data_IF_769668736073
#
_entry.id   IF_769668736073
#
_cell.length_a   1.000
_cell.length_b   1.000
_cell.length_c   1.000
_cell.angle_alpha   90.00
_cell.angle_beta   90.00
_cell.angle_gamma   90.00
#
_symmetry.space_group_name_H-M   'P 1'
#
loop_
_entity.id
_entity.type
_entity.pdbx_description
1 polymer ?
#
# COMPACT_ATOMS: atom_id res chain seq x y z
N UNK A 1 4.17 -35.92 -2.77
CA UNK A 1 2.73 -35.24 -3.80
C UNK A 1 1.87 -34.95 -3.29
N UNK A 2 2.04 -33.17 -3.34
CA UNK A 2 1.44 -32.18 -2.37
C UNK A 2 -0.23 -31.82 -3.36
N UNK A 3 -0.87 -32.03 -2.78
CA UNK A 3 -2.62 -31.75 -3.33
C UNK A 3 -3.26 -30.29 -3.59
N UNK A 4 -2.45 -30.21 -4.97
CA UNK A 4 -3.39 -28.96 -5.61
C UNK A 4 -4.71 -28.71 -5.24
N UNK A 5 -5.52 -28.42 -4.19
CA UNK A 5 -6.47 -28.07 -3.83
C UNK A 5 -7.03 -27.00 -4.49
N UNK A 6 -8.17 -27.47 -5.67
CA UNK A 6 -8.58 -26.48 -6.62
C UNK A 6 -9.51 -25.57 -5.75
N UNK A 7 -9.19 -24.26 -5.66
CA UNK A 7 -10.00 -23.77 -5.03
C UNK A 7 -10.96 -22.68 -6.21
N UNK A 8 -11.69 -24.01 -6.32
CA UNK A 8 -12.99 -22.70 -7.35
C UNK A 8 -13.65 -21.55 -6.53
N UNK A 9 -13.22 -20.43 -6.86
CA UNK A 9 -13.39 -19.30 -6.76
C UNK A 9 -14.95 -19.36 -6.23
N UNK A 10 -14.72 -19.30 -5.06
CA UNK A 10 -16.34 -19.36 -4.04
C UNK A 10 -17.36 -18.33 -4.62
N UNK A 11 -18.48 -18.88 -4.90
CA UNK A 11 -19.65 -17.72 -5.30
C UNK A 11 -19.69 -16.90 -4.26
N UNK A 12 -19.33 -15.57 -4.72
CA UNK A 12 -19.56 -14.76 -3.87
C UNK A 12 -20.47 -14.20 -3.60
N UNK A 13 -21.20 -14.38 -1.92
CA UNK A 13 -22.08 -14.23 -1.42
C UNK A 13 -22.98 -13.11 -1.82
N UNK A 14 -24.46 -12.52 -1.88
CA UNK A 14 -25.03 -11.33 -1.80
C UNK A 14 -25.15 -10.99 -0.36
N UNK A 15 -24.61 -11.73 0.62
CA UNK A 15 -24.62 -10.99 1.92
C UNK A 15 -22.98 -11.92 2.78
N UNK A 16 -22.65 -11.39 3.59
CA UNK A 16 -20.96 -11.41 3.91
C UNK A 16 -21.15 -11.28 5.42
N UNK A 17 -20.98 -11.79 6.44
CA UNK A 17 -21.33 -11.35 8.15
C UNK A 17 -19.61 -11.28 8.47
N UNK A 18 -19.78 -10.04 9.25
CA UNK A 18 -18.36 -9.98 9.20
C UNK A 18 -18.00 -10.93 11.07
N UNK A 19 -16.71 -11.50 10.88
CA UNK A 19 -15.60 -11.89 12.08
C UNK A 19 -14.51 -11.71 12.85
N UNK A 20 -14.33 -10.70 12.24
CA UNK A 20 -12.87 -10.02 12.49
C UNK A 20 -12.73 -8.84 13.45
N UNK A 21 -11.77 -9.09 14.43
CA UNK A 21 -11.89 -8.22 15.70
C UNK A 21 -13.42 -7.91 16.42
N UNK A 22 -13.85 -7.06 16.45
CA UNK A 22 -15.13 -6.92 17.33
C UNK A 22 -16.15 -6.58 16.17
N UNK A 23 -15.75 -6.32 14.88
CA UNK A 23 -16.85 -6.51 13.96
C UNK A 23 -17.85 -7.61 13.71
N UNK A 24 -18.86 -6.95 13.68
CA UNK A 24 -20.22 -8.02 13.41
C UNK A 24 -21.41 -7.71 12.55
N UNK A 25 -21.40 -6.86 11.71
CA UNK A 25 -22.17 -6.63 10.77
C UNK A 25 -22.55 -7.33 10.06
N UNK A 26 -24.13 -7.36 9.25
CA UNK A 26 -24.28 -8.20 8.29
C UNK A 26 -23.71 -6.87 6.90
N UNK A 27 -23.07 -7.47 6.12
CA UNK A 27 -22.83 -6.85 5.11
C UNK A 27 -23.58 -7.16 3.70
N UNK A 28 -24.15 -5.92 3.05
CA UNK A 28 -24.69 -6.47 1.65
C UNK A 28 -23.91 -6.09 0.73
N UNK A 29 -23.72 -7.17 -0.17
CA UNK A 29 -23.27 -6.42 -1.74
C UNK A 29 -24.32 -5.69 -2.70
N UNK A 30 -23.54 -4.64 -2.66
CA UNK A 30 -24.14 -3.12 -3.52
C UNK A 30 -23.77 -3.63 -4.54
N UNK A 31 -22.66 -3.68 -5.22
CA UNK A 31 -21.93 -3.61 -6.55
C UNK A 31 -20.97 -4.85 -6.81
N UNK A 32 -21.01 -5.19 -7.71
CA UNK A 32 -20.13 -6.74 -8.11
C UNK A 32 -19.50 -6.22 -10.00
N UNK A 33 -18.38 -6.36 -9.92
CA UNK A 33 -17.75 -6.53 -10.87
C UNK A 33 -16.46 -7.58 -11.21
N UNK A 34 -15.72 -7.55 -12.35
CA UNK A 34 -14.73 -7.93 -12.42
C UNK A 34 -13.59 -7.66 -11.50
N UNK A 35 -13.35 -6.25 -11.30
CA UNK A 35 -12.29 -5.75 -10.34
C UNK A 35 -13.02 -5.66 -8.97
N UNK A 36 -13.70 -5.24 -8.58
CA UNK A 36 -14.19 -5.33 -7.37
C UNK A 36 -15.74 -5.97 -6.78
N UNK A 37 -15.88 -6.45 -5.85
CA UNK A 37 -17.21 -6.70 -5.02
C UNK A 37 -17.72 -5.87 -3.69
N UNK A 38 -18.82 -4.98 -3.69
CA UNK A 38 -18.64 -3.94 -2.59
C UNK A 38 -19.57 -3.96 -2.03
N UNK A 39 -19.64 -4.09 -0.58
CA UNK A 39 -20.31 -4.51 0.22
C UNK A 39 -20.49 -2.94 1.11
N UNK A 40 -21.85 -2.71 1.77
CA UNK A 40 -22.21 -1.97 2.73
C UNK A 40 -22.43 -2.94 4.08
N UNK A 41 -22.75 -2.18 4.99
CA UNK A 41 -23.54 -1.92 6.30
C UNK A 41 -25.30 -1.48 5.64
N UNK A 42 -26.26 -1.11 6.63
CA UNK A 42 -27.44 -0.83 6.56
C UNK A 42 -27.37 0.73 6.73
N UNK A 43 -25.93 1.58 7.24
CA UNK A 43 -25.75 2.35 7.57
C UNK A 43 -25.45 3.77 6.46
N UNK A 44 -24.86 2.72 5.50
CA UNK A 44 -24.22 3.59 4.51
C UNK A 44 -25.17 4.26 3.64
N UNK A 45 -25.32 5.50 2.55
CA UNK A 45 -26.08 6.00 1.97
C UNK A 45 -26.05 4.76 0.74
N UNK A 46 -27.01 4.35 0.06
CA UNK A 46 -27.15 4.01 -1.04
C UNK A 46 -26.79 5.10 -2.23
N UNK A 47 -26.84 5.98 -2.49
CA UNK A 47 -26.74 7.29 -3.17
C UNK A 47 -24.93 7.66 -3.92
N UNK A 48 -23.99 6.80 -3.17
CA UNK A 48 -22.95 6.76 -3.09
C UNK A 48 -22.44 5.51 -3.69
N UNK A 49 -22.86 4.70 -4.43
CA UNK A 49 -22.46 3.44 -5.11
C UNK A 49 -21.96 3.44 -6.30
N UNK A 50 -22.71 4.59 -7.23
CA UNK A 50 -22.03 4.61 -8.58
C UNK A 50 -20.64 5.56 -8.62
N UNK A 51 -20.29 6.49 -7.74
CA UNK A 51 -19.00 7.12 -7.58
C UNK A 51 -17.44 5.91 -6.89
N UNK A 52 -18.03 5.83 -5.93
CA UNK A 52 -17.43 4.29 -4.89
C UNK A 52 -17.11 3.38 -6.30
N UNK A 53 -18.10 2.61 -6.46
CA UNK A 53 -17.85 1.27 -7.46
C UNK A 53 -16.86 1.78 -8.47
N UNK A 54 -16.95 3.48 -9.12
CA UNK A 54 -15.79 3.61 -10.50
C UNK A 54 -14.84 3.65 -9.73
N UNK A 55 -14.39 4.57 -8.71
CA UNK A 55 -13.28 4.97 -8.68
C UNK A 55 -12.64 3.72 -8.26
N UNK A 56 -13.26 2.71 -6.84
CA UNK A 56 -12.28 1.04 -6.27
C UNK A 56 -12.47 0.01 -7.47
N UNK A 57 -12.75 0.25 -8.51
CA UNK A 57 -12.39 -0.64 -9.87
C UNK A 57 -11.20 0.06 -10.63
N UNK A 58 -11.40 1.46 -10.54
CA UNK A 58 -10.48 2.14 -11.72
C UNK A 58 -8.99 1.62 -10.76
N UNK A 59 -9.12 1.97 -9.53
CA UNK A 59 -7.94 1.76 -8.61
C UNK A 59 -7.32 0.43 -8.30
N UNK A 60 -7.92 -0.54 -8.36
CA UNK A 60 -7.82 -1.61 -8.02
C UNK A 60 -7.33 -2.60 -9.58
N UNK A 61 -7.74 -1.88 -10.65
CA UNK A 61 -7.08 -2.07 -12.11
C UNK A 61 -5.74 -1.46 -12.34
N UNK A 62 -5.52 -0.07 -11.78
CA UNK A 62 -4.76 1.09 -11.65
C UNK A 62 -3.24 -0.05 -10.70
N UNK A 63 -3.65 -0.51 -9.41
CA UNK A 63 -2.92 -1.63 -8.67
C UNK A 63 -1.83 -2.49 -9.29
N UNK A 64 -3.35 -3.67 -9.91
CA UNK A 64 -2.95 -4.79 -10.45
C UNK A 64 -2.17 -4.60 -12.09
N UNK A 65 -2.17 -3.61 -12.63
CA UNK A 65 -0.74 -3.41 -13.92
C UNK A 65 -0.07 -3.04 -13.43
N UNK A 66 0.25 -2.25 -12.06
CA UNK A 66 1.71 -1.78 -11.86
C UNK A 66 2.07 -2.36 -11.31
N UNK A 67 1.04 -3.30 -9.72
CA UNK A 67 2.28 -3.80 -9.25
C UNK A 67 1.62 -5.24 -8.72
N UNK A 68 1.08 -5.92 -9.86
CA UNK A 68 1.62 -7.82 -10.32
C UNK A 68 -0.19 -7.79 -9.64
N UNK A 69 0.12 -9.49 -10.14
CA UNK A 69 -1.10 -10.30 -9.18
C UNK A 69 -1.11 -10.26 -8.00
N UNK A 70 -2.44 -10.05 -7.04
CA UNK A 70 -2.40 -10.18 -6.01
C UNK A 70 -3.67 -11.27 -5.06
N UNK A 71 -3.10 -12.59 -6.15
CA UNK A 71 -3.57 -14.14 -5.83
C UNK A 71 -5.04 -14.29 -7.18
N UNK A 72 -4.95 -15.65 -6.20
CA UNK A 72 -6.19 -16.05 -7.83
C UNK A 72 -7.39 -15.67 -7.95
N UNK A 73 -8.09 -14.85 -7.28
CA UNK A 73 -9.48 -13.93 -6.88
C UNK A 73 -8.74 -12.41 -7.32
N UNK A 74 -9.33 -12.06 -8.41
CA UNK A 74 -8.64 -10.40 -9.19
C UNK A 74 -9.58 -9.45 -8.62
N UNK A 75 -10.48 -9.51 -7.32
CA UNK A 75 -11.07 -8.42 -7.05
C UNK A 75 -10.76 -7.85 -5.76
N UNK A 76 -10.73 -6.74 -5.32
CA UNK A 76 -10.70 -5.72 -4.24
C UNK A 76 -12.00 -6.37 -3.82
N UNK A 77 -11.94 -7.01 -2.45
CA UNK A 77 -13.39 -6.97 -1.53
C UNK A 77 -13.34 -5.58 -0.92
N UNK A 78 -14.30 -4.68 -1.41
CA UNK A 78 -14.49 -2.99 -0.30
C UNK A 78 -15.25 -3.73 0.28
N UNK A 79 -15.86 -2.92 1.56
CA UNK A 79 -16.49 -2.87 3.07
C UNK A 79 -16.71 -1.44 3.62
N UNK A 80 -17.69 -1.11 3.56
CA UNK A 80 -18.17 0.54 4.17
C UNK A 80 -19.46 0.37 4.96
N UNK A 81 -18.50 1.33 6.16
CA UNK A 81 -19.85 1.41 7.13
C UNK A 81 -19.77 3.16 7.45
N UNK A 82 -20.91 4.12 8.05
CA UNK A 82 -21.05 5.10 8.37
C UNK A 82 -21.14 4.74 9.80
N UNK A 83 -20.09 6.02 10.35
CA UNK A 83 -20.07 6.42 11.80
C UNK A 83 -20.27 5.26 12.74
N UNK A 84 -19.21 4.86 11.96
CA UNK A 84 -18.09 3.03 12.91
C UNK A 84 -17.02 2.98 12.88
N UNK A 85 -16.23 2.41 13.49
CA UNK A 85 -15.09 1.45 13.06
C UNK A 85 -13.95 2.60 12.71
N UNK A 86 -13.55 3.45 13.71
CA UNK A 86 -13.29 4.33 13.14
C UNK A 86 -11.64 4.67 12.27
N UNK A 87 -11.66 5.15 11.18
CA UNK A 87 -10.44 4.83 10.38
C UNK A 87 -10.76 3.86 9.39
N UNK A 88 -10.12 3.40 8.28
CA UNK A 88 -9.87 2.02 7.76
C UNK A 88 -9.20 0.86 8.16
N UNK A 89 -9.14 -0.42 7.92
CA UNK A 89 -8.54 -1.63 7.55
C UNK A 89 -8.38 -2.39 6.64
N UNK A 90 -6.63 -2.56 6.14
CA UNK A 90 -6.88 -3.69 5.04
C UNK A 90 -6.93 -5.37 5.58
N UNK A 91 -7.23 -6.03 4.50
CA UNK A 91 -6.58 -7.55 4.35
C UNK A 91 -6.24 -8.04 3.00
N UNK A 92 -5.51 -9.01 2.70
CA UNK A 92 -5.01 -9.20 1.85
C UNK A 92 -5.24 -11.38 1.78
N UNK A 93 -5.08 -11.66 0.39
CA UNK A 93 -5.27 -13.01 -0.07
C UNK A 93 -4.40 -13.93 0.82
N UNK A 94 -3.19 -13.87 1.59
CA UNK A 94 -2.73 -14.78 2.28
C UNK A 94 -3.15 -14.86 3.61
N UNK A 95 -4.03 -14.43 4.00
CA UNK A 95 -4.90 -14.09 5.43
C UNK A 95 -6.02 -14.96 5.43
N UNK A 96 -6.51 -15.46 6.60
CA UNK A 96 -7.74 -16.10 6.98
C UNK A 96 -8.71 -15.59 7.13
N UNK A 97 -7.93 -14.31 8.14
CA UNK A 97 -8.75 -13.34 8.83
C UNK A 97 -10.09 -12.61 8.11
N UNK A 98 -10.04 -12.38 6.90
CA UNK A 98 -10.85 -12.49 5.69
C UNK A 98 -11.13 -12.93 4.85
N UNK A 99 -10.95 -14.40 5.37
CA UNK A 99 -11.65 -15.41 3.93
C UNK A 99 -10.54 -15.82 2.85
N UNK A 100 -9.64 -14.79 3.04
CA UNK A 100 -8.14 -15.20 1.78
C UNK A 100 -8.73 -14.23 0.74
N UNK A 101 -8.81 -13.29 0.97
CA UNK A 101 -9.48 -11.82 0.40
C UNK A 101 -8.79 -10.95 0.14
N UNK A 102 -8.38 -9.81 -0.87
CA UNK A 102 -7.85 -8.96 -0.64
C UNK A 102 -9.50 -7.78 -0.22
N UNK A 103 -9.01 -7.44 1.23
CA UNK A 103 -10.00 -6.75 1.76
C UNK A 103 -9.38 -5.41 2.27
N UNK A 104 -10.36 -3.75 2.22
CA UNK A 104 -10.40 -2.63 2.52
C UNK A 104 -11.74 -2.83 3.27
N UNK A 105 -11.85 -1.86 4.54
CA UNK A 105 -12.74 -2.12 5.61
C UNK A 105 -12.78 -0.81 5.83
N UNK A 106 -14.04 0.24 5.94
CA UNK A 106 -13.89 1.70 5.83
C UNK A 106 -15.45 2.11 7.31
N UNK A 107 -14.67 2.53 7.76
CA UNK A 107 -15.43 2.83 8.87
C UNK A 107 -15.85 4.30 9.25
N UNK A 108 -15.41 4.96 8.52
CA UNK A 108 -15.41 6.94 8.90
C UNK A 108 -16.81 7.51 8.59
N UNK A 109 -17.19 7.23 6.79
CA UNK A 109 -18.53 7.62 6.26
C UNK A 109 -18.67 9.13 6.55
N UNK A 110 -19.53 9.99 5.98
CA UNK A 110 -20.20 9.58 4.77
C UNK A 110 -20.60 9.21 3.16
N UNK A 111 -19.42 9.59 3.27
CA UNK A 111 -18.63 8.93 1.49
C UNK A 111 -18.92 9.20 0.14
N UNK A 112 -19.64 10.40 0.48
CA UNK A 112 -20.21 11.36 -0.50
C UNK A 112 -19.11 11.31 -1.54
N UNK A 113 -19.25 11.91 -2.77
CA UNK A 113 -18.33 12.40 -3.96
C UNK A 113 -17.66 14.06 -3.35
N UNK A 114 -17.16 13.59 -2.23
CA UNK A 114 -16.55 15.06 -1.85
C UNK A 114 -14.82 14.80 -1.83
N UNK A 115 -13.99 15.75 -2.27
CA UNK A 115 -12.73 16.16 -2.11
C UNK A 115 -11.96 15.38 -0.87
N UNK A 116 -10.92 14.24 -1.26
CA UNK A 116 -10.45 13.32 -0.14
C UNK A 116 -11.19 12.41 0.51
N UNK A 117 -12.71 12.41 0.23
CA UNK A 117 -13.42 11.09 1.12
C UNK A 117 -12.71 10.07 0.18
N UNK A 118 -12.19 9.31 -1.05
CA UNK A 118 -11.68 8.51 -0.68
C UNK A 118 -10.39 7.87 -0.43
N UNK A 119 -9.53 9.41 0.21
CA UNK A 119 -8.27 9.13 1.17
C UNK A 119 -7.99 8.02 1.99
N UNK A 120 -8.56 7.54 2.73
CA UNK A 120 -8.93 6.56 3.79
C UNK A 120 -9.05 5.31 2.44
N UNK A 121 -9.77 5.10 1.54
CA UNK A 121 -9.77 3.78 0.46
C UNK A 121 -8.35 3.64 0.14
N UNK A 122 -8.10 4.73 -0.26
CA UNK A 122 -6.77 4.54 -1.08
C UNK A 122 -5.92 3.98 -0.22
N UNK A 123 -5.51 4.61 1.13
CA UNK A 123 -4.83 4.38 1.94
C UNK A 123 -4.80 2.62 2.37
N UNK A 124 -5.82 2.53 2.39
CA UNK A 124 -6.26 0.77 2.89
C UNK A 124 -5.93 -0.09 1.54
N UNK A 125 -5.66 0.59 0.25
CA UNK A 125 -5.78 -0.30 -1.00
C UNK A 125 -3.92 -0.26 -1.02
N UNK A 126 -3.05 1.10 -0.75
CA UNK A 126 -1.54 1.00 -0.12
C UNK A 126 -0.98 -0.30 0.39
N UNK A 127 -1.66 -0.73 1.78
CA UNK A 127 -1.52 -1.75 2.61
C UNK A 127 -1.58 -2.91 1.92
N UNK A 128 -2.67 -3.27 0.92
CA UNK A 128 -2.48 -4.69 0.07
C UNK A 128 -1.55 -4.44 -0.71
N UNK A 129 -1.05 -3.29 -1.41
CA UNK A 129 0.06 -3.07 -2.26
C UNK A 129 1.52 -3.95 -1.39
N UNK A 130 1.27 -3.24 -0.27
CA UNK A 130 2.80 -3.04 0.69
C UNK A 130 2.72 -4.69 1.27
N UNK A 131 1.83 -4.87 1.26
CA UNK A 131 1.67 -6.19 1.89
C UNK A 131 1.98 -7.89 0.71
N UNK A 132 1.29 -7.36 -0.59
CA UNK A 132 1.63 -8.48 -1.69
C UNK A 132 1.66 -8.16 -2.81
N UNK A 133 2.15 -7.06 -3.15
CA UNK A 133 2.81 -6.88 -4.04
C UNK A 133 3.90 -7.86 -5.11
N UNK A 134 3.57 -8.38 -6.12
CA UNK A 134 4.33 -9.17 -6.77
C UNK A 134 4.27 -10.55 -6.31
N UNK A 135 3.45 -10.89 -5.92
CA UNK A 135 3.29 -12.28 -4.97
C UNK A 135 3.82 -12.25 -3.67
N UNK A 136 4.28 -11.30 -3.54
CA UNK A 136 5.07 -11.45 -1.93
C UNK A 136 3.79 -11.55 -0.55
N UNK A 137 5.00 -11.76 0.76
CA UNK A 137 4.14 -11.64 1.91
C UNK A 137 4.51 -10.66 2.90
N UNK A 138 4.24 -10.11 3.33
CA UNK A 138 4.34 -8.83 4.29
C UNK A 138 5.07 -7.22 3.44
N UNK A 139 5.51 -6.82 4.60
CA UNK A 139 5.99 -5.03 4.26
C UNK A 139 7.79 -5.25 5.49
N UNK A 140 8.56 -5.13 4.30
CA UNK A 140 9.66 -5.38 5.40
C UNK A 140 10.34 -3.93 6.13
N UNK A 141 9.22 -2.98 5.48
CA UNK A 141 9.76 -1.79 5.91
C UNK A 141 8.53 -0.69 6.75
N UNK A 142 7.64 -1.32 7.09
CA UNK A 142 6.03 -1.14 7.89
C UNK A 142 6.46 -1.00 9.05
N UNK A 143 5.85 0.51 10.05
CA UNK A 143 6.16 0.31 11.32
C UNK A 143 7.03 1.49 11.61
N UNK A 144 6.78 1.86 13.18
CA UNK A 144 7.87 2.86 13.04
C UNK A 144 9.64 2.75 13.84
N UNK A 145 10.69 3.48 13.40
CA UNK A 145 11.71 3.56 13.97
C UNK A 145 11.12 3.31 15.48
N UNK A 146 12.27 2.36 16.18
CA UNK A 146 13.53 1.60 15.79
C UNK A 146 12.76 0.42 14.91
N UNK A 147 11.81 -0.08 15.03
CA UNK A 147 10.79 -1.80 14.30
C UNK A 147 11.10 -1.64 12.90
N UNK A 148 11.13 -0.56 12.51
CA UNK A 148 10.16 -0.08 11.17
C UNK A 148 10.64 1.29 10.62
N UNK A 149 10.93 1.52 8.86
CA UNK A 149 11.41 2.86 8.79
C UNK A 149 10.15 4.12 8.22
N UNK A 150 8.83 3.95 7.83
CA UNK A 150 7.80 4.31 7.18
C UNK A 150 6.73 4.76 8.05
N UNK A 151 6.85 3.84 8.93
CA UNK A 151 5.31 3.90 9.43
C UNK A 151 4.32 3.34 8.95
N UNK A 152 2.89 3.53 9.65
CA UNK A 152 1.49 3.13 8.90
C UNK A 152 1.90 4.04 7.31
N UNK A 153 1.98 5.53 7.44
CA UNK A 153 1.31 6.59 6.60
C UNK A 153 2.25 6.53 5.23
N UNK A 154 3.42 7.08 5.38
CA UNK A 154 4.30 7.59 4.61
C UNK A 154 4.12 7.13 3.01
N UNK A 155 4.39 5.69 2.94
CA UNK A 155 4.00 5.53 1.53
C UNK A 155 2.94 5.58 1.05
N UNK A 156 2.21 5.18 1.59
CA UNK A 156 0.74 5.54 1.37
C UNK A 156 0.44 6.89 0.83
N UNK A 157 1.00 7.99 1.69
CA UNK A 157 0.92 9.29 0.75
C UNK A 157 1.08 9.61 -0.48
N UNK A 158 2.70 9.19 -1.28
CA UNK A 158 2.94 9.39 -1.73
C UNK A 158 2.42 8.01 -3.11
N UNK A 159 1.87 7.08 -2.77
CA UNK A 159 1.18 5.84 -3.47
C UNK A 159 -0.24 6.94 -3.37
N UNK A 160 -1.18 7.51 -3.00
CA UNK A 160 -1.95 8.15 -3.12
C UNK A 160 -2.34 9.35 -4.20
N UNK A 161 -0.90 9.58 -4.37
CA UNK A 161 -0.46 11.14 -5.01
C UNK A 161 -0.63 10.42 -6.68
N UNK A 162 0.43 9.15 -6.82
CA UNK A 162 0.48 8.80 -7.75
C UNK A 162 -0.78 8.06 -8.30
N UNK A 163 -1.78 7.49 -7.50
CA UNK A 163 -2.93 6.74 -8.05
C UNK A 163 -3.23 7.63 -8.69
N UNK A 164 -4.13 9.23 -7.94
CA UNK A 164 -5.03 10.13 -8.21
C UNK A 164 -4.82 10.47 -9.94
N UNK A 165 -3.29 11.02 -9.78
CA UNK A 165 -2.56 11.27 -10.90
C UNK A 165 -2.57 10.18 -12.09
N UNK A 166 -2.25 8.72 -11.97
CA UNK A 166 -2.85 7.65 -12.98
C UNK A 166 -4.35 7.61 -13.03
N UNK A 167 -4.89 7.88 -12.48
CA UNK A 167 -6.81 8.01 -12.65
C UNK A 167 -7.24 8.81 -13.62
N UNK A 168 -6.31 10.35 -13.77
CA UNK A 168 -6.62 11.66 -14.12
C UNK A 168 -7.37 12.71 -13.12
N UNK A 169 -7.64 12.39 -12.06
CA UNK A 169 -7.74 13.17 -10.95
C UNK A 169 -6.90 14.22 -10.45
N UNK A 170 -6.55 14.90 -11.22
CA UNK A 170 -5.68 16.29 -11.22
C UNK A 170 -5.76 16.47 -9.85
N UNK A 171 -7.16 17.17 -9.23
CA UNK A 171 -7.92 17.81 -8.30
C UNK A 171 -7.27 16.91 -6.63
N UNK A 172 -7.94 16.09 -6.55
CA UNK A 172 -7.42 15.36 -5.56
C UNK A 172 -5.71 15.11 -5.52
N UNK A 173 -4.96 14.68 -6.81
CA UNK A 173 -3.70 14.64 -6.68
C UNK A 173 -2.84 15.66 -5.92
N UNK A 174 -3.22 17.15 -6.22
CA UNK A 174 -3.04 18.01 -5.87
C UNK A 174 -3.18 18.61 -5.17
N UNK A 175 -4.10 18.46 -4.16
CA UNK A 175 -5.11 18.38 -2.89
C UNK A 175 -4.14 17.65 -1.67
N UNK A 176 -4.19 16.46 -2.27
CA UNK A 176 -3.14 15.41 -1.11
C UNK A 176 -1.43 15.82 -1.68
N UNK A 177 -1.07 15.81 -2.32
CA UNK A 177 0.84 16.55 -2.51
C UNK A 177 0.32 17.79 -1.58
N UNK A 178 -0.11 18.52 -1.26
CA UNK A 178 -0.84 20.05 -0.57
C UNK A 178 -0.41 19.48 0.53
N UNK A 179 -1.31 18.83 1.13
CA UNK A 179 -1.49 18.29 2.23
C UNK A 179 -0.19 17.62 2.68
N UNK A 180 0.08 16.84 2.56
CA UNK A 180 1.58 15.91 2.47
C UNK A 180 2.62 16.82 2.95
N UNK A 181 2.70 17.83 1.28
CA UNK A 181 4.03 18.65 1.54
C UNK A 181 4.39 19.77 2.65
N UNK A 182 2.97 20.02 3.57
CA UNK A 182 3.14 20.68 4.80
C UNK A 182 2.92 19.87 6.06
N UNK A 183 3.20 18.69 5.41
CA UNK A 183 3.33 17.40 6.65
C UNK A 183 4.27 16.97 7.32
N UNK A 184 4.99 17.19 8.59
CA UNK A 184 5.86 16.69 9.23
C UNK A 184 5.79 15.74 10.46
N UNK A 185 7.02 14.80 10.40
CA UNK A 185 6.85 13.81 11.57
C UNK A 185 8.04 14.21 12.72
N UNK A 186 8.22 13.43 13.82
CA UNK A 186 9.40 13.35 14.74
C UNK A 186 10.32 11.68 14.66
N UNK A 187 10.17 11.34 13.45
CA UNK A 187 10.70 9.85 12.74
C UNK A 187 11.62 10.46 11.74
N UNK A 188 12.77 9.88 11.16
CA UNK A 188 13.30 9.16 11.78
C UNK A 188 13.96 10.67 13.17
N UNK A 189 13.84 11.70 12.99
CA UNK A 189 14.20 12.54 14.08
C UNK A 189 13.09 13.25 13.73
N UNK A 190 12.92 14.73 14.95
CA UNK A 190 11.99 15.69 14.93
C UNK A 190 12.38 16.43 13.70
N UNK A 191 10.99 16.92 13.25
CA UNK A 191 10.96 17.59 11.84
C UNK A 191 10.99 17.16 10.85
N UNK A 192 10.95 15.70 10.57
CA UNK A 192 11.56 15.40 9.23
C UNK A 192 9.93 15.13 8.40
N UNK A 193 10.37 16.02 7.08
CA UNK A 193 9.33 16.00 6.15
C UNK A 193 9.84 14.67 5.12
N UNK A 194 8.71 13.64 5.27
CA UNK A 194 9.06 12.33 4.42
C UNK A 194 8.61 12.72 3.30
N UNK A 195 7.18 13.38 3.10
CA UNK A 195 7.01 13.48 1.87
C UNK A 195 7.91 14.61 0.67
N UNK A 196 7.88 15.89 1.36
CA UNK A 196 8.41 16.94 0.85
C UNK A 196 10.41 16.50 0.55
N UNK A 197 10.67 15.89 1.56
CA UNK A 197 12.42 15.93 1.31
C UNK A 197 12.90 14.37 1.16
N UNK A 198 11.86 13.31 1.36
CA UNK A 198 12.25 12.41 0.61
C UNK A 198 11.23 11.47 -0.60
N UNK A 199 10.06 11.14 0.20
CA UNK A 199 9.15 10.35 -1.84
C UNK A 199 8.92 11.29 -2.48
N UNK A 200 8.72 12.47 -2.22
CA UNK A 200 8.73 13.47 -3.59
C UNK A 200 9.78 13.40 -4.58
N UNK A 201 10.26 13.82 -4.06
CA UNK A 201 12.04 14.10 -4.53
C UNK A 201 12.53 12.35 -5.17
N UNK A 202 12.45 11.35 -4.45
CA UNK A 202 12.54 10.24 -4.83
C UNK A 202 11.63 9.94 -6.24
N UNK A 203 10.67 9.78 -5.82
CA UNK A 203 9.40 9.91 -7.15
C UNK A 203 10.09 10.35 -8.07
N UNK A 204 9.98 12.10 -8.03
CA UNK A 204 10.14 12.90 -9.75
C UNK A 204 11.57 12.39 -9.89
N UNK A 205 12.25 12.00 -9.12
CA UNK A 205 13.63 11.65 -10.13
C UNK A 205 14.11 10.25 -10.44
N UNK A 206 13.38 9.38 -9.85
CA UNK A 206 13.06 7.55 -10.71
C UNK A 206 12.30 7.38 -11.77
N UNK A 207 11.90 8.50 -12.13
CA UNK A 207 10.61 8.59 -12.94
C UNK A 207 9.40 7.99 -13.02
N UNK A 208 8.64 8.89 -11.51
CA UNK A 208 7.63 8.58 -11.19
C UNK A 208 6.70 7.35 -10.66
N UNK A 209 5.79 6.74 -11.03
CA UNK A 209 5.19 5.66 -11.09
C UNK A 209 6.50 4.30 -11.03
N UNK A 210 6.97 4.52 -12.12
CA UNK A 210 8.21 3.29 -12.09
C UNK A 210 9.27 3.31 -10.63
N UNK A 211 9.49 4.28 -10.08
CA UNK A 211 10.15 4.48 -8.65
C UNK A 211 9.81 3.38 -7.88
N UNK A 212 8.08 3.81 -7.77
CA UNK A 212 7.27 3.04 -6.48
C UNK A 212 7.38 1.32 -7.10
N UNK A 213 7.29 1.39 -7.95
CA UNK A 213 6.93 -0.28 -8.66
C UNK A 213 8.10 -0.78 -8.40
N UNK A 214 9.27 -0.33 -9.47
CA UNK A 214 10.34 -0.51 -9.15
C UNK A 214 11.14 -1.07 -7.99
N UNK A 215 10.66 -0.05 -6.65
CA UNK A 215 10.65 -0.91 -5.27
C UNK A 215 10.10 -2.25 -4.75
N UNK A 216 9.58 -2.02 -4.89
CA UNK A 216 8.47 -3.35 -4.62
C UNK A 216 9.12 -4.80 -5.71
N UNK A 217 9.42 -4.14 -6.85
CA UNK A 217 9.54 -5.02 -7.51
C UNK A 217 11.15 -5.81 -7.38
N UNK A 218 11.85 -4.63 -6.79
CA UNK A 218 13.33 -5.07 -6.15
C UNK A 218 13.14 -5.98 -4.83
N UNK A 219 12.36 -5.49 -4.12
CA UNK A 219 12.32 -5.89 -2.76
C UNK A 219 11.75 -7.48 -3.10
N UNK A 220 10.62 -8.01 -3.69
CA UNK A 220 9.75 -9.14 -4.44
C UNK A 220 11.10 -9.81 -4.68
N UNK A 221 12.02 -9.35 -5.54
CA UNK A 221 13.64 -9.69 -6.23
C UNK A 221 14.45 -10.31 -5.59
N UNK A 222 14.78 -9.74 -4.81
CA UNK A 222 16.19 -9.41 -3.61
C UNK A 222 16.17 -9.95 -2.15
N UNK A 223 14.82 -9.33 -1.36
CA UNK A 223 14.83 -9.01 -0.25
C UNK A 223 14.75 -10.49 0.46
N UNK A 224 15.37 -10.82 1.74
CA UNK A 224 15.29 -12.81 2.20
C UNK A 224 13.71 -12.53 2.21
N UNK A 225 13.44 -13.78 1.80
CA UNK A 225 12.01 -14.36 2.19
C UNK A 225 12.66 -16.07 3.25
N UNK A 226 11.49 -16.16 4.24
CA UNK A 226 11.52 -17.28 4.55
C UNK A 226 11.57 -18.73 3.78
N UNK A 227 12.28 -19.89 3.45
CA UNK A 227 12.18 -20.86 2.67
C UNK A 227 10.89 -21.53 2.28
N UNK A 228 11.07 -21.47 1.25
CA UNK A 228 9.58 -22.36 0.63
C UNK A 228 8.17 -21.55 0.35
N UNK A 229 8.43 -20.44 1.01
CA UNK A 229 7.76 -19.36 0.74
C UNK A 229 7.65 -17.75 0.23
N UNK A 230 6.63 -17.02 0.18
CA UNK A 230 6.72 -15.72 -0.35
C UNK A 230 7.28 -14.71 0.95
N UNK A 231 6.82 -15.07 1.92
CA UNK A 231 6.95 -14.29 3.37
C UNK A 231 8.48 -13.51 3.56
N UNK A 232 8.31 -12.58 3.18
CA UNK A 232 9.67 -11.54 4.17
C UNK A 232 9.79 -12.33 5.41
N UNK A 233 11.65 -12.11 5.44
CA UNK A 233 12.11 -13.57 6.64
C UNK A 233 12.55 -12.51 7.89
N UNK A 234 12.47 -10.83 7.55
CA UNK A 234 12.64 -9.79 8.50
C UNK A 234 12.21 -8.42 8.24
N UNK A 235 12.61 -7.55 8.87
CA UNK A 235 12.40 -5.89 8.71
C UNK A 235 13.96 -5.85 7.95
N UNK A 236 13.38 -4.42 7.15
CA UNK A 236 14.90 -3.83 6.55
C UNK A 236 15.46 -3.15 7.45
N UNK A 237 16.76 -2.18 7.34
CA UNK A 237 17.26 -1.21 8.25
C UNK A 237 17.14 -0.22 7.04
N UNK A 238 18.15 1.19 7.77
CA UNK A 238 17.88 2.84 6.87
C UNK A 238 18.75 2.09 5.52
N UNK A 239 19.86 1.86 5.67
CA UNK A 239 20.63 1.25 4.36
C UNK A 239 20.30 0.55 3.39
N UNK A 240 19.54 -0.79 3.54
CA UNK A 240 18.48 -0.57 2.84
C UNK A 240 17.53 -0.49 2.13
N UNK A 241 16.95 0.04 3.07
CA UNK A 241 15.64 1.14 2.20
C UNK A 241 16.57 1.89 1.61
N UNK A 242 17.58 2.60 1.29
CA UNK A 242 18.27 3.87 0.79
C UNK A 242 18.82 3.06 -0.18
N UNK A 243 19.43 1.79 -0.37
CA UNK A 243 20.10 1.08 -1.51
C UNK A 243 19.11 0.61 -2.17
N UNK A 244 17.32 0.23 -1.80
CA UNK A 244 16.40 -0.58 -2.81
C UNK A 244 16.21 0.78 -3.37
N UNK A 245 15.92 1.64 -2.68
CA UNK A 245 15.03 3.50 -3.32
C UNK A 245 16.05 3.77 -4.38
N UNK A 246 17.43 3.67 -4.04
CA UNK A 246 18.47 4.07 -5.22
C UNK A 246 18.33 3.14 -6.56
N UNK A 247 18.30 2.06 -6.04
CA UNK A 247 18.08 1.01 -7.08
C UNK A 247 16.67 1.18 -8.22
N UNK A 248 15.55 1.47 -7.39
CA UNK A 248 14.04 1.45 -8.15
C UNK A 248 14.48 2.85 -9.04
N UNK A 249 15.30 3.93 -8.26
CA UNK A 249 15.15 5.47 -9.03
C UNK A 249 16.22 5.13 -10.08
N UNK A 250 17.17 4.18 -10.07
CA UNK A 250 18.17 4.09 -11.26
C UNK A 250 19.63 5.24 -10.77
N UNK A 251 19.64 5.61 -9.31
CA UNK A 251 20.74 6.27 -9.27
C UNK A 251 20.39 6.36 -7.77
N UNK A 252 22.18 6.95 -7.26
CA UNK A 252 22.68 6.63 -5.45
C UNK A 252 21.67 8.26 -5.37
N UNK A 253 20.79 7.76 -4.11
CA UNK A 253 19.90 8.46 -3.35
C UNK A 253 20.13 9.21 -2.17
N UNK A 254 21.52 8.28 -1.85
CA UNK A 254 22.15 8.85 -0.68
C UNK A 254 22.15 10.44 0.29
N UNK A 255 22.23 11.37 -1.21
CA UNK A 255 22.54 12.57 -1.11
C UNK A 255 21.32 13.07 -0.36
N UNK A 256 20.08 12.33 -0.90
CA UNK A 256 18.63 12.94 -0.57
C UNK A 256 18.32 11.83 0.49
N UNK A 257 18.53 11.25 0.88
CA UNK A 257 18.39 10.53 2.51
C UNK A 257 19.11 11.62 3.72
N UNK A 258 20.27 11.81 3.37
CA UNK A 258 21.28 12.94 4.10
C UNK A 258 20.17 14.56 4.19
N UNK A 259 19.60 14.78 3.18
CA UNK A 259 18.93 15.65 3.54
C UNK A 259 17.45 15.45 4.19
N UNK A 260 17.10 14.32 3.68
CA UNK A 260 15.94 13.92 4.47
C UNK A 260 16.05 13.73 6.21
N UNK A 261 16.67 13.11 6.47
CA UNK A 261 16.79 11.54 7.42
C UNK A 261 18.48 12.41 7.93
N UNK A 262 18.97 12.86 7.58
CA UNK A 262 20.22 13.14 8.48
C UNK A 262 21.05 11.62 7.68
N UNK A 263 22.21 11.65 8.29
CA UNK A 263 23.38 10.81 7.58
C UNK A 263 24.13 10.38 9.24
N UNK A 264 23.96 9.28 9.31
CA UNK A 264 24.65 8.60 10.96
C UNK A 264 25.69 7.62 10.49
N UNK A 265 26.86 7.13 11.29
CA UNK A 265 27.43 6.07 10.86
C UNK A 265 26.96 5.11 10.63
N UNK A 266 25.88 4.12 11.43
CA UNK A 266 25.42 3.43 11.12
C UNK A 266 24.31 3.31 10.03
N UNK A 267 24.27 4.13 9.36
CA UNK A 267 23.25 4.17 7.98
C UNK A 267 24.43 3.87 6.85
N UNK A 268 25.69 4.88 7.82
CA UNK A 268 26.78 4.69 6.52
C UNK A 268 26.82 3.06 6.15
N UNK A 269 27.62 2.42 7.72
CA UNK A 269 27.48 1.00 7.49
C UNK A 269 26.37 -0.08 6.96
N UNK A 270 25.25 0.35 7.34
CA UNK A 270 24.11 -0.49 6.62
C UNK A 270 24.16 -0.21 5.18
N UNK A 271 24.07 0.92 4.73
CA UNK A 271 24.28 1.17 3.24
C UNK A 271 25.29 0.80 2.84
N UNK A 272 26.47 0.62 2.92
CA UNK A 272 27.95 -0.20 2.31
C UNK A 272 27.53 -1.95 2.31
N UNK A 273 27.21 -2.23 3.75
CA UNK A 273 26.25 -3.39 3.93
C UNK A 273 25.81 -3.85 2.85
N UNK A 274 24.39 -3.13 2.49
CA UNK A 274 23.51 -3.55 1.77
C UNK A 274 23.92 -3.38 0.12
N UNK A 275 25.01 -2.25 -0.27
CA UNK A 275 25.55 -2.64 -1.60
C UNK A 275 26.24 -3.79 -1.30
N UNK A 276 26.84 -4.48 -0.52
CA UNK A 276 27.11 -5.84 -0.71
C UNK A 276 26.61 -7.23 -0.77
N UNK A 277 25.71 -6.63 -0.15
CA UNK A 277 24.63 -8.33 0.46
C UNK A 277 23.81 -8.06 -0.82
N UNK A 278 23.78 -6.94 -1.32
CA UNK A 278 22.44 -7.13 -3.20
C UNK A 278 23.17 -6.42 -3.93
N UNK A 279 24.12 -6.80 -4.14
CA UNK A 279 25.13 -6.28 -5.45
C UNK A 279 24.71 -5.91 -6.78
N UNK A 280 23.94 -7.29 -7.23
CA UNK A 280 22.62 -6.95 -8.36
C UNK A 280 22.14 -6.20 -8.43
N UNK A 281 21.50 -5.04 -7.38
CA UNK A 281 20.64 -3.69 -7.16
C UNK A 281 21.87 -2.61 -8.21
N UNK A 282 21.79 -2.47 -9.45
CA UNK A 282 22.45 -1.49 -10.24
C UNK A 282 21.82 -0.25 -9.99
N UNK A 283 22.75 1.11 -10.10
CA UNK A 283 22.72 2.40 -10.07
C UNK A 283 23.59 3.13 -9.96
N UNK A 284 23.34 4.63 -10.56
CA UNK A 284 24.75 5.52 -11.28
C UNK A 284 24.72 6.72 -9.93
#
# INVERSE_FOLDING_TARGET
MISFLNFKGGIVGATWKEHWFDHNQLLTRVYYGSDLALYYDSDVDRSTIPYISKYLSDAWRYVKRNYGSFGPDERLYAIFHTGKYGGGHPSYYYSASHDFKNVIDQGAGPWFEDLGSMDIPTHEIFHIVEMASFNTQGSPGFGNPPNGIWGDSKMAEIFGYDLYKGLGLMVEAERAKILSLANSDNFPRPNTYWFRDWLFPWYTQGGETRALVNFFRLLAQYFPKHPGTNRYARSMNWGEFIHFSSGAAGKNMKNQATIAFGWTNEMENQFNKARSDFAAIIYT
#
